data_IF_287226035971
#
_entry.id   IF_287226035971
#
_cell.length_a   1.000
_cell.length_b   1.000
_cell.length_c   1.000
_cell.angle_alpha   90.00
_cell.angle_beta   90.00
_cell.angle_gamma   90.00
#
_symmetry.space_group_name_H-M   'P 1'
#
loop_
_entity.id
_entity.type
_entity.pdbx_description
1 polymer ?
#
# COMPACT_ATOMS: atom_id res chain seq x y z
N UNK A 1 -12.08 20.13 -13.99
CA UNK A 1 -11.19 19.54 -14.72
C UNK A 1 -11.64 18.00 -15.24
N UNK A 2 -10.98 17.93 -16.79
CA UNK A 2 -11.18 16.36 -17.76
C UNK A 2 -9.94 15.56 -16.92
N UNK A 3 -10.32 14.52 -16.18
CA UNK A 3 -8.99 13.90 -16.03
C UNK A 3 -9.34 12.62 -16.43
N UNK A 4 -7.75 11.88 -16.72
CA UNK A 4 -8.00 10.49 -17.11
C UNK A 4 -7.28 9.71 -16.74
N UNK A 5 -7.68 8.78 -15.69
CA UNK A 5 -6.61 8.03 -14.49
C UNK A 5 -6.07 6.38 -15.50
N UNK A 6 -5.22 6.11 -15.55
CA UNK A 6 -4.63 4.86 -15.90
C UNK A 6 -4.21 4.00 -15.27
N UNK A 7 -4.86 2.71 -15.49
CA UNK A 7 -4.35 1.90 -13.99
C UNK A 7 -4.43 0.24 -14.55
N UNK A 8 -3.30 -0.16 -14.49
CA UNK A 8 -2.98 -1.44 -14.98
C UNK A 8 -3.77 -2.76 -14.22
N UNK A 9 -3.49 -2.17 -12.92
CA UNK A 9 -4.13 -3.28 -11.97
C UNK A 9 -5.39 -2.62 -11.16
N UNK A 10 -6.31 -2.09 -11.48
CA UNK A 10 -7.56 -1.55 -11.50
C UNK A 10 -8.51 -2.69 -11.07
N UNK A 11 -8.87 -3.33 -10.10
CA UNK A 11 -10.05 -4.45 -9.69
C UNK A 11 -10.42 -4.46 -8.34
N UNK A 12 -10.36 -5.90 -7.44
CA UNK A 12 -10.67 -5.82 -6.21
C UNK A 12 -10.31 -4.60 -5.64
N UNK A 13 -10.47 -4.44 -4.46
CA UNK A 13 -9.67 -3.54 -3.46
C UNK A 13 -9.08 -4.00 -2.37
N UNK A 14 -8.23 -4.97 -2.94
CA UNK A 14 -7.11 -6.05 -2.14
C UNK A 14 -6.12 -5.33 -2.07
N UNK A 15 -5.74 -4.52 -2.53
CA UNK A 15 -4.09 -3.61 -2.44
C UNK A 15 -4.18 -2.54 -2.57
N UNK A 16 -3.05 -2.04 -2.05
CA UNK A 16 -2.79 -0.33 -1.61
C UNK A 16 -2.87 0.55 -3.16
N UNK A 17 -2.47 -0.15 -3.80
CA UNK A 17 -2.53 0.46 -5.47
C UNK A 17 -3.64 0.44 -5.67
N UNK A 18 -4.96 -0.90 -5.58
CA UNK A 18 -5.62 -0.02 -5.99
C UNK A 18 -6.66 0.59 -5.29
N UNK A 19 -6.76 0.63 -3.88
CA UNK A 19 -7.66 1.03 -2.80
C UNK A 19 -7.26 3.22 -3.01
N UNK A 20 -5.59 3.15 -3.36
CA UNK A 20 -4.97 4.59 -3.64
C UNK A 20 -6.00 4.94 -4.88
N UNK A 21 -6.08 4.42 -5.80
CA UNK A 21 -6.60 4.46 -6.98
C UNK A 21 -7.92 5.06 -7.05
N UNK A 22 -8.54 4.31 -6.55
CA UNK A 22 -10.16 4.16 -6.08
C UNK A 22 -10.01 5.49 -5.42
N UNK A 23 -9.37 5.39 -4.13
CA UNK A 23 -10.20 6.94 -3.53
C UNK A 23 -9.84 8.27 -4.33
N UNK A 24 -8.66 8.63 -5.08
CA UNK A 24 -8.53 9.40 -6.26
C UNK A 24 -9.77 9.75 -7.07
N UNK A 25 -10.08 8.31 -7.67
CA UNK A 25 -10.91 8.47 -8.60
C UNK A 25 -12.33 8.65 -7.75
N UNK A 26 -13.01 7.96 -6.94
CA UNK A 26 -14.16 8.93 -5.98
C UNK A 26 -14.00 10.07 -5.39
N UNK A 27 -12.65 10.51 -4.73
CA UNK A 27 -12.43 11.79 -4.56
C UNK A 27 -12.93 13.18 -5.72
N UNK A 28 -12.22 12.93 -6.56
CA UNK A 28 -12.17 13.99 -7.82
C UNK A 28 -13.84 13.45 -8.68
N UNK A 29 -14.48 12.70 -8.72
CA UNK A 29 -15.70 12.72 -8.95
C UNK A 29 -16.87 13.83 -7.89
N UNK A 30 -16.65 12.95 -6.47
CA UNK A 30 -17.19 14.14 -5.78
C UNK A 30 -16.94 15.57 -5.90
N UNK A 31 -15.84 15.84 -5.71
CA UNK A 31 -15.24 17.33 -6.15
C UNK A 31 -15.56 18.05 -7.44
N UNK A 32 -16.50 17.25 -8.48
CA UNK A 32 -17.00 17.80 -9.50
C UNK A 32 -16.33 17.66 -10.61
N UNK A 33 -15.38 16.75 -10.30
CA UNK A 33 -14.21 16.34 -11.81
C UNK A 33 -15.12 15.61 -12.34
N UNK A 34 -14.89 16.05 -13.80
CA UNK A 34 -15.11 14.52 -15.24
C UNK A 34 -13.70 13.52 -15.31
N UNK A 35 -13.92 12.60 -14.54
CA UNK A 35 -12.78 11.97 -14.58
C UNK A 35 -13.25 10.37 -15.65
N UNK A 36 -12.42 9.78 -16.09
CA UNK A 36 -12.59 8.54 -17.25
C UNK A 36 -11.44 8.01 -16.63
N UNK A 37 -11.52 6.58 -16.69
CA UNK A 37 -10.42 5.32 -16.14
C UNK A 37 -10.25 4.45 -17.02
N UNK A 38 -8.81 4.18 -17.72
CA UNK A 38 -8.71 3.33 -18.48
C UNK A 38 -8.13 2.07 -17.65
N UNK A 39 -8.44 0.60 -17.73
CA UNK A 39 -8.17 -0.47 -16.79
C UNK A 39 -8.40 -1.76 -17.84
N UNK A 40 -7.99 -2.72 -16.97
CA UNK A 40 -7.89 -3.66 -17.38
C UNK A 40 -9.12 -4.60 -16.75
N UNK A 41 -9.52 -3.96 -16.15
CA UNK A 41 -11.09 -4.77 -15.30
C UNK A 41 -12.33 -4.93 -15.75
N UNK A 42 -12.47 -6.15 -16.48
CA UNK A 42 -13.47 -6.74 -17.19
C UNK A 42 -15.15 -6.46 -16.61
N UNK A 43 -14.75 -5.87 -15.71
CA UNK A 43 -16.25 -6.22 -14.86
C UNK A 43 -16.66 -4.39 -14.85
N UNK A 44 -16.00 -3.43 -15.32
CA UNK A 44 -16.46 -2.46 -15.53
C UNK A 44 -16.79 -1.60 -17.08
N UNK A 45 -17.13 -2.89 -17.93
CA UNK A 45 -16.93 -2.95 -19.51
C UNK A 45 -18.30 -2.11 -19.47
N UNK A 46 -18.45 -1.20 -20.06
CA UNK A 46 -19.65 -0.62 -20.56
C UNK A 46 -20.35 0.33 -19.51
N UNK A 47 -19.36 0.42 -18.16
CA UNK A 47 -19.89 1.29 -17.48
C UNK A 47 -19.47 2.88 -17.89
N UNK A 48 -20.75 4.18 -17.65
CA UNK A 48 -19.66 5.14 -17.98
C UNK A 48 -18.49 6.21 -17.45
N UNK A 49 -17.17 6.26 -18.41
CA UNK A 49 -16.37 6.71 -17.68
C UNK A 49 -15.39 6.09 -18.01
N UNK A 50 -15.41 4.54 -18.10
CA UNK A 50 -14.64 3.22 -18.01
C UNK A 50 -14.43 2.68 -19.15
N UNK A 51 -13.09 3.14 -19.60
CA UNK A 51 -12.67 2.50 -20.78
C UNK A 51 -12.03 0.88 -20.75
N UNK A 52 -12.58 0.00 -20.66
CA UNK A 52 -11.37 -1.31 -20.49
C UNK A 52 -11.10 -1.68 -21.24
N UNK A 53 -10.07 -2.32 -21.64
CA UNK A 53 -8.98 -2.99 -22.38
C UNK A 53 -8.94 -4.20 -22.06
N UNK A 54 -8.02 -5.30 -23.25
CA UNK A 54 -8.06 -6.40 -23.16
C UNK A 54 -6.83 -6.68 -21.56
N UNK A 55 -6.99 -7.66 -20.94
CA UNK A 55 -6.01 -8.43 -20.06
C UNK A 55 -4.84 -8.95 -21.04
N UNK A 56 -3.53 -8.61 -20.73
CA UNK A 56 -2.29 -9.14 -21.61
C UNK A 56 -2.48 -10.79 -20.83
N UNK A 57 -1.89 -11.46 -22.06
CA UNK A 57 -1.88 -12.14 -21.59
C UNK A 57 -0.22 -12.99 -21.39
N UNK A 58 -0.07 -13.71 -20.54
CA UNK A 58 1.28 -14.40 -20.36
C UNK A 58 1.63 -16.00 -20.47
N UNK A 59 0.78 -16.33 -20.99
CA UNK A 59 0.51 -17.84 -21.69
C UNK A 59 0.72 -18.32 -20.39
N UNK A 60 1.20 -19.84 -20.41
CA UNK A 60 1.79 -20.66 -19.30
C UNK A 60 1.98 -20.02 -18.01
N UNK A 61 2.16 -18.83 -17.78
CA UNK A 61 1.89 -18.17 -16.76
C UNK A 61 1.15 -17.39 -16.20
N UNK A 62 0.30 -17.22 -17.09
CA UNK A 62 -0.70 -16.62 -16.66
C UNK A 62 -1.68 -17.17 -15.18
N UNK A 63 -1.37 -18.24 -14.78
CA UNK A 63 -2.02 -18.57 -13.22
C UNK A 63 -1.33 -18.11 -12.14
N UNK A 64 0.02 -18.30 -12.41
CA UNK A 64 0.80 -17.71 -11.18
C UNK A 64 0.65 -16.04 -11.14
N UNK A 65 0.61 -15.63 -12.70
CA UNK A 65 0.42 -13.67 -12.34
C UNK A 65 -1.13 -13.62 -11.67
N UNK A 66 -2.09 -14.06 -11.70
CA UNK A 66 -3.08 -14.25 -11.56
C UNK A 66 -3.59 -15.06 -9.63
N UNK A 67 -3.05 -15.56 -9.51
CA UNK A 67 -2.59 -15.90 -7.79
C UNK A 67 -1.64 -14.75 -7.19
N UNK A 68 -1.00 -14.14 -7.86
CA UNK A 68 -0.53 -12.99 -7.35
C UNK A 68 -1.28 -11.27 -7.30
N UNK A 69 -2.45 -11.82 -8.04
CA UNK A 69 -3.47 -10.14 -8.07
C UNK A 69 -2.56 -9.42 -8.95
N UNK A 70 -1.99 -9.84 -10.42
CA UNK A 70 -1.35 -8.68 -11.05
C UNK A 70 -2.27 -9.17 -12.62
N UNK A 71 -2.70 -8.16 -12.34
CA UNK A 71 -3.78 -8.29 -13.91
C UNK A 71 -2.76 -7.16 -14.53
N UNK A 72 -1.96 -7.27 -15.44
CA UNK A 72 -1.84 -6.40 -16.37
C UNK A 72 -2.45 -6.15 -17.87
N UNK A 73 -2.46 -5.00 -18.34
CA UNK A 73 -3.86 -5.06 -19.47
C UNK A 73 -2.51 -4.55 -20.47
N UNK A 74 -3.51 -5.22 -22.10
CA UNK A 74 -2.71 -5.03 -22.83
C UNK A 74 -3.28 -3.35 -23.68
N UNK A 75 -2.49 -2.15 -24.27
CA UNK A 75 -2.80 -1.31 -24.47
C UNK A 75 -3.47 -1.57 -26.03
N UNK A 76 -4.78 -1.27 -26.00
CA UNK A 76 -5.33 -0.60 -27.29
C UNK A 76 -4.97 0.57 -28.28
N UNK A 77 -4.93 1.11 -28.97
CA UNK A 77 -4.69 2.46 -29.05
C UNK A 77 -6.06 3.73 -29.39
N UNK A 78 -6.86 2.60 -29.72
CA UNK A 78 -7.97 3.51 -29.92
C UNK A 78 -8.83 3.80 -28.67
N UNK A 79 -9.07 2.86 -27.51
CA UNK A 79 -9.72 3.21 -26.70
C UNK A 79 -8.88 4.04 -25.85
N UNK A 80 -7.36 4.26 -26.10
CA UNK A 80 -6.56 4.87 -25.28
C UNK A 80 -7.18 6.45 -25.76
N UNK A 81 -7.03 6.70 -27.31
CA UNK A 81 -7.46 7.79 -27.98
C UNK A 81 -8.81 8.29 -27.51
N UNK A 82 -9.82 7.48 -27.44
CA UNK A 82 -11.07 7.76 -26.59
C UNK A 82 -11.01 8.37 -25.58
N UNK A 83 -10.60 7.52 -24.40
CA UNK A 83 -10.21 8.46 -23.08
C UNK A 83 -9.23 8.91 -22.81
N UNK A 84 -8.62 9.82 -23.73
CA UNK A 84 -7.85 10.53 -23.36
C UNK A 84 -8.06 11.70 -24.12
N UNK A 85 -9.11 11.63 -25.45
CA UNK A 85 -9.62 12.87 -26.13
C UNK A 85 -10.27 13.80 -25.08
N UNK A 86 -9.51 15.74 -25.62
CA UNK A 86 -9.82 16.71 -24.52
C UNK A 86 -10.04 16.44 -22.91
N UNK A 87 -8.91 15.55 -22.98
CA UNK A 87 -8.52 15.69 -21.35
C UNK A 87 -7.80 16.54 -21.14
N UNK A 88 -7.90 17.23 -20.10
CA UNK A 88 -7.38 18.37 -19.24
C UNK A 88 -5.64 17.40 -18.39
N UNK A 89 -5.36 16.44 -18.24
CA UNK A 89 -4.26 16.02 -17.64
C UNK A 89 -4.35 14.43 -17.29
N UNK A 90 -3.49 13.64 -18.01
CA UNK A 90 -3.34 11.95 -17.78
C UNK A 90 -2.77 12.03 -16.60
N UNK A 91 -3.53 10.91 -15.47
CA UNK A 91 -2.75 10.36 -14.09
C UNK A 91 -2.27 8.97 -14.43
N UNK A 92 -0.73 8.50 -14.24
CA UNK A 92 -0.68 7.18 -14.59
C UNK A 92 -0.40 6.55 -13.12
N UNK A 93 -0.95 5.30 -12.88
CA UNK A 93 -0.54 4.55 -11.49
C UNK A 93 0.24 3.63 -11.60
N UNK A 94 0.79 2.87 -12.88
CA UNK A 94 1.78 2.46 -12.79
C UNK A 94 2.64 2.16 -14.10
N UNK A 95 3.76 2.16 -13.89
CA UNK A 95 4.73 2.38 -15.04
C UNK A 95 4.85 0.97 -16.17
N UNK A 96 3.42 0.76 -16.39
CA UNK A 96 4.00 -0.81 -17.42
C UNK A 96 3.24 -0.25 -18.41
N UNK A 97 3.06 -1.34 -19.02
CA UNK A 97 2.77 -1.09 -21.04
C UNK A 97 1.60 -0.22 -21.00
N UNK A 98 0.74 -0.39 -20.66
CA UNK A 98 -0.58 0.68 -20.60
C UNK A 98 -0.53 2.04 -20.37
N UNK A 99 0.67 1.85 -19.28
CA UNK A 99 1.30 3.51 -18.96
C UNK A 99 1.46 4.21 -19.96
N UNK A 100 3.07 3.26 -20.43
CA UNK A 100 3.71 3.74 -21.45
C UNK A 100 2.75 4.18 -22.78
N UNK A 101 2.00 3.60 -23.51
CA UNK A 101 0.98 3.47 -24.35
C UNK A 101 0.38 4.78 -24.25
N UNK A 102 -0.23 5.41 -22.93
CA UNK A 102 -0.64 6.61 -22.87
C UNK A 102 0.19 7.48 -22.82
N UNK A 103 1.44 7.21 -22.50
CA UNK A 103 2.45 8.48 -22.46
C UNK A 103 2.68 9.32 -23.92
N UNK A 104 3.40 7.77 -24.42
CA UNK A 104 3.01 8.10 -26.39
C UNK A 104 2.29 8.90 -26.88
N UNK A 105 0.74 8.59 -26.73
CA UNK A 105 -0.09 9.31 -26.98
C UNK A 105 -0.15 10.80 -26.34
N UNK A 106 -0.38 10.63 -25.23
CA UNK A 106 -0.04 12.22 -23.98
C UNK A 106 0.84 13.28 -24.98
N UNK A 107 2.17 12.48 -25.31
CA UNK A 107 3.09 13.57 -26.28
C UNK A 107 2.46 13.99 -27.33
N UNK A 108 1.84 12.89 -27.95
CA UNK A 108 1.60 12.87 -29.52
C UNK A 108 0.31 14.16 -29.67
N UNK A 109 -0.09 14.92 -28.33
CA UNK A 109 -1.86 15.45 -28.07
C UNK A 109 -1.41 16.75 -27.48
N UNK A 110 -0.49 16.27 -26.58
CA UNK A 110 0.52 18.04 -26.19
C UNK A 110 -0.64 18.09 -24.61
N UNK A 111 -0.86 17.12 -24.01
CA UNK A 111 -1.47 16.83 -22.94
C UNK A 111 -0.67 16.78 -21.66
N UNK A 112 -0.56 17.62 -20.67
CA UNK A 112 0.11 16.88 -19.27
C UNK A 112 -0.22 15.59 -18.66
N UNK A 113 1.24 15.38 -18.37
CA UNK A 113 0.75 13.65 -17.95
C UNK A 113 1.46 14.05 -16.75
N UNK A 114 1.17 13.40 -15.39
CA UNK A 114 1.32 13.06 -13.79
C UNK A 114 1.36 11.80 -13.94
N UNK A 115 2.15 11.59 -12.87
CA UNK A 115 1.83 9.79 -11.96
C UNK A 115 2.25 9.99 -10.73
N UNK A 116 1.72 8.65 -10.18
CA UNK A 116 1.76 8.09 -8.76
C UNK A 116 2.51 7.00 -8.98
N UNK A 117 3.88 6.92 -8.14
CA UNK A 117 4.76 5.80 -8.04
C UNK A 117 4.29 4.81 -7.02
N UNK A 118 3.39 3.94 -7.18
CA UNK A 118 2.79 3.02 -6.73
C UNK A 118 3.22 1.43 -6.47
N UNK A 119 4.61 1.84 -7.32
CA UNK A 119 5.21 0.24 -7.66
C UNK A 119 6.95 0.61 -7.66
N UNK A 120 7.37 -0.56 -6.36
CA UNK A 120 8.60 -0.50 -5.77
C UNK A 120 9.00 -2.10 -6.62
N UNK A 121 10.59 -1.57 -7.49
CA UNK A 121 11.19 -2.58 -8.15
C UNK A 121 11.36 -4.09 -7.41
N UNK A 122 11.77 -3.64 -5.99
CA UNK A 122 11.81 -5.16 -5.48
C UNK A 122 10.27 -5.95 -5.05
N UNK A 123 9.29 -5.30 -5.03
CA UNK A 123 7.90 -6.01 -5.12
C UNK A 123 7.47 -7.13 -6.57
N UNK A 124 8.14 -6.79 -7.35
CA UNK A 124 8.72 -7.32 -8.76
C UNK A 124 9.94 -8.20 -8.91
N UNK A 125 10.70 -8.20 -7.90
CA UNK A 125 12.20 -9.17 -7.76
C UNK A 125 11.87 -10.11 -6.82
N UNK A 126 10.72 -9.96 -5.97
CA UNK A 126 10.77 -10.66 -4.62
C UNK A 126 10.16 -12.22 -4.77
N UNK A 127 9.33 -11.89 -6.63
CA UNK A 127 8.28 -12.74 -7.29
C UNK A 127 9.42 -13.98 -7.61
N UNK A 128 10.36 -13.58 -7.94
CA UNK A 128 11.43 -14.28 -8.98
C UNK A 128 12.57 -14.46 -7.70
N UNK A 129 12.43 -14.30 -6.53
CA UNK A 129 13.74 -14.33 -5.57
C UNK A 129 15.52 -13.58 -5.75
N UNK A 130 14.38 -12.21 -6.04
CA UNK A 130 15.81 -11.45 -6.58
C UNK A 130 15.46 -10.03 -5.82
N UNK A 131 14.77 -10.33 -4.82
CA UNK A 131 14.27 -8.85 -4.20
C UNK A 131 15.61 -8.19 -3.99
N UNK A 132 16.64 -8.62 -3.15
CA UNK A 132 18.26 -8.58 -2.78
C UNK A 132 19.20 -8.16 -3.92
N UNK A 133 18.79 -8.26 -4.96
CA UNK A 133 19.64 -8.38 -6.55
C UNK A 133 19.82 -6.49 -6.72
N UNK A 134 20.51 -5.66 -6.14
CA UNK A 134 20.23 -4.27 -6.12
C UNK A 134 20.47 -3.92 -7.59
N UNK A 135 21.17 -4.51 -8.35
CA UNK A 135 21.67 -3.98 -9.70
C UNK A 135 20.36 -4.36 -10.31
N UNK A 136 19.40 -5.54 -10.22
CA UNK A 136 18.39 -5.72 -11.05
C UNK A 136 16.97 -4.65 -10.68
N UNK A 137 17.11 -4.74 -9.64
CA UNK A 137 16.25 -3.56 -8.86
C UNK A 137 16.21 -2.03 -9.71
N UNK A 138 18.18 -1.55 -9.49
CA UNK A 138 18.74 -0.47 -9.95
C UNK A 138 18.11 -0.62 -11.58
N UNK A 139 18.01 -1.44 -12.42
CA UNK A 139 17.86 -1.44 -13.62
C UNK A 139 16.31 -1.06 -14.12
N UNK A 140 15.50 -2.47 -13.67
CA UNK A 140 13.99 -1.87 -12.98
C UNK A 140 13.27 -0.05 -12.59
N UNK A 141 14.16 0.72 -12.04
CA UNK A 141 14.05 1.64 -11.65
C UNK A 141 13.86 3.03 -12.52
N UNK A 142 15.72 2.41 -13.05
CA UNK A 142 15.92 3.07 -14.51
C UNK A 142 14.84 2.96 -15.48
N UNK A 143 14.59 1.31 -16.27
CA UNK A 143 13.59 1.35 -16.78
C UNK A 143 12.21 1.93 -16.62
N UNK A 144 11.71 2.16 -15.32
CA UNK A 144 10.11 2.87 -15.04
C UNK A 144 10.69 4.22 -15.30
N UNK A 145 11.62 4.66 -15.25
CA UNK A 145 12.14 5.92 -15.38
C UNK A 145 11.87 6.62 -17.21
N UNK A 146 12.57 6.08 -17.73
CA UNK A 146 12.82 5.87 -19.32
C UNK A 146 11.45 5.81 -20.03
N UNK A 147 10.77 5.06 -19.54
CA UNK A 147 9.61 4.91 -20.19
C UNK A 147 8.44 5.59 -19.77
N UNK A 148 7.93 6.27 -18.57
CA UNK A 148 7.23 6.42 -18.22
C UNK A 148 7.35 8.34 -17.57
N UNK A 149 8.29 7.92 -16.40
CA UNK A 149 8.54 8.40 -15.36
C UNK A 149 9.33 10.36 -15.85
N UNK A 150 9.92 9.92 -16.80
CA UNK A 150 10.83 11.21 -17.27
C UNK A 150 9.76 12.32 -18.58
N UNK A 151 8.65 11.72 -18.27
CA UNK A 151 7.96 12.75 -19.14
C UNK A 151 6.61 13.02 -18.64
N UNK A 152 7.05 12.91 -17.55
CA UNK A 152 5.42 13.54 -16.42
C UNK A 152 5.48 14.75 -16.32
N UNK A 153 4.66 15.85 -15.90
CA UNK A 153 5.04 17.26 -15.84
C UNK A 153 5.25 17.24 -14.04
N UNK A 154 4.59 15.98 -13.31
CA UNK A 154 5.18 15.87 -11.69
C UNK A 154 4.91 14.75 -11.86
N UNK A 155 5.35 14.29 -9.99
CA UNK A 155 5.17 12.73 -9.84
C UNK A 155 4.59 12.89 -8.16
N UNK A 156 3.67 11.77 -7.78
CA UNK A 156 3.28 11.63 -6.73
C UNK A 156 4.29 10.63 -6.07
N UNK A 157 4.72 10.64 -5.07
CA UNK A 157 5.24 10.10 -4.03
C UNK A 157 4.33 9.62 -2.57
N UNK A 158 3.53 8.51 -2.48
CA UNK A 158 3.31 8.41 -1.35
C UNK A 158 3.75 8.66 -0.05
N UNK A 159 5.47 8.51 -0.19
CA UNK A 159 6.26 8.79 1.24
C UNK A 159 7.59 9.61 0.24
N UNK A 160 8.23 10.21 1.43
CA UNK A 160 9.57 10.86 0.82
C UNK A 160 10.36 9.73 0.71
N UNK A 161 10.34 8.24 1.93
CA UNK A 161 11.24 7.21 1.34
C UNK A 161 11.23 7.26 -0.18
N UNK A 162 10.24 6.87 -0.74
CA UNK A 162 9.92 5.99 -2.07
C UNK A 162 11.05 7.41 -3.15
N UNK A 163 10.53 8.54 -2.94
CA UNK A 163 11.24 9.18 -3.70
C UNK A 163 12.57 9.62 -4.07
N UNK A 164 13.08 9.61 -1.78
CA UNK A 164 14.75 9.32 -2.03
C UNK A 164 15.64 8.12 -2.86
N UNK A 165 14.87 6.81 -2.79
CA UNK A 165 15.05 5.76 -2.95
C UNK A 165 15.35 6.04 -4.74
N UNK A 166 13.85 6.25 -5.46
CA UNK A 166 13.89 5.97 -7.07
C UNK A 166 14.97 7.08 -7.41
N UNK A 167 14.63 8.73 -6.99
CA UNK A 167 15.72 9.69 -7.62
C UNK A 167 17.13 9.40 -6.93
N UNK A 168 17.44 8.40 -6.73
CA UNK A 168 19.29 8.35 -5.80
C UNK A 168 19.78 7.06 -6.89
N UNK A 169 18.23 6.44 -7.95
CA UNK A 169 18.70 5.25 -9.24
C UNK A 169 18.88 6.46 -10.01
N UNK A 170 17.88 7.16 -10.23
CA UNK A 170 17.09 7.69 -11.56
C UNK A 170 17.86 9.48 -11.72
N UNK A 171 17.03 10.24 -11.58
CA UNK A 171 17.35 11.78 -11.72
C UNK A 171 16.37 12.20 -10.92
N UNK A 172 16.99 13.69 -10.31
CA UNK A 172 15.62 14.49 -9.87
C UNK A 172 14.46 14.66 -10.76
N UNK A 173 13.09 15.05 -10.05
CA UNK A 173 11.76 14.56 -10.53
C UNK A 173 11.22 15.84 -10.06
N UNK A 174 10.48 16.75 -10.91
CA UNK A 174 9.18 17.48 -10.08
C UNK A 174 8.43 16.57 -9.71
N UNK A 175 8.24 17.01 -8.54
CA UNK A 175 7.24 15.70 -7.22
C UNK A 175 6.53 16.65 -6.32
N UNK A 176 5.66 15.91 -5.73
CA UNK A 176 4.95 15.61 -5.05
C UNK A 176 4.92 15.08 -3.87
N UNK A 177 5.05 14.82 -2.35
CA UNK A 177 4.83 13.66 -1.65
C UNK A 177 3.82 14.29 -1.73
N UNK A 178 2.93 12.93 -1.21
CA UNK A 178 1.74 13.34 -0.79
C UNK A 178 1.13 11.71 0.05
N UNK A 179 0.69 11.68 1.23
CA UNK A 179 -0.02 10.46 1.71
C UNK A 179 -0.77 9.69 1.13
N UNK A 180 -1.10 8.21 0.65
CA UNK A 180 -2.68 7.95 0.28
C UNK A 180 -4.00 8.42 1.01
N UNK A 181 -3.60 8.81 2.31
CA UNK A 181 -4.30 9.33 3.46
C UNK A 181 -5.01 8.30 4.21
N UNK A 182 -5.43 8.38 5.40
CA UNK A 182 -6.28 7.68 6.11
C UNK A 182 -7.83 7.97 6.21
N UNK A 183 -8.73 7.16 6.21
CA UNK A 183 -9.99 7.58 6.09
C UNK A 183 -10.52 7.69 7.49
N UNK A 184 -11.51 8.99 7.71
CA UNK A 184 -11.48 9.47 9.21
C UNK A 184 -12.74 7.98 9.89
N UNK A 185 -13.17 7.18 9.19
CA UNK A 185 -14.07 6.08 9.75
C UNK A 185 -12.82 5.30 10.57
N UNK A 186 -10.99 5.19 10.59
CA UNK A 186 -10.44 4.68 11.11
C UNK A 186 -9.99 5.65 12.35
N UNK A 187 -10.33 6.02 13.28
CA UNK A 187 -10.41 6.64 14.61
C UNK A 187 -10.48 5.81 15.89
N UNK A 188 -9.86 6.41 17.17
CA UNK A 188 -10.00 5.48 18.55
C UNK A 188 -11.22 5.77 18.66
N UNK A 189 -11.97 4.66 19.05
CA UNK A 189 -13.34 3.96 19.55
C UNK A 189 -13.35 3.76 20.84
N UNK A 190 -14.18 3.70 21.69
CA UNK A 190 -13.87 2.27 22.52
C UNK A 190 -15.51 1.21 22.11
N UNK A 191 -14.21 0.00 22.39
CA UNK A 191 -15.03 -1.37 22.09
C UNK A 191 -15.05 -2.13 23.43
N UNK A 192 -16.17 -2.75 23.66
CA UNK A 192 -16.72 -3.55 24.67
C UNK A 192 -15.57 -4.97 23.96
N UNK A 193 -14.79 -5.33 25.30
CA UNK A 193 -13.87 -6.48 25.07
C UNK A 193 -14.69 -8.21 25.40
N UNK A 194 -14.16 -8.98 24.59
CA UNK A 194 -15.41 -9.98 24.68
C UNK A 194 -15.01 -10.85 25.78
N UNK A 195 -15.83 -11.43 26.43
CA UNK A 195 -15.37 -12.78 27.37
C UNK A 195 -14.57 -13.41 26.96
N UNK A 196 -14.47 -14.09 25.83
CA UNK A 196 -13.22 -14.73 25.35
C UNK A 196 -11.84 -14.10 25.35
N UNK A 197 -11.74 -12.99 25.20
CA UNK A 197 -10.42 -12.00 25.61
C UNK A 197 -9.78 -11.65 26.44
N UNK A 198 -11.49 -12.28 27.39
CA UNK A 198 -10.49 -11.56 29.23
C UNK A 198 -8.90 -12.32 29.66
N UNK A 199 -8.35 -11.54 29.91
CA UNK A 199 -6.91 -11.97 30.45
C UNK A 199 -6.05 -12.51 29.44
N UNK A 200 -6.63 -11.87 28.12
CA UNK A 200 -5.13 -11.87 27.06
C UNK A 200 -5.00 -11.10 26.40
N UNK A 201 -3.82 -10.73 25.49
CA UNK A 201 -3.56 -9.77 24.77
C UNK A 201 -4.02 -10.26 23.27
N UNK A 202 -3.88 -9.24 22.55
CA UNK A 202 -5.07 -8.92 21.46
C UNK A 202 -3.60 -8.25 20.44
N UNK A 203 -2.52 -9.25 19.33
CA UNK A 203 -1.95 -8.66 18.75
C UNK A 203 -2.60 -8.87 17.30
N UNK A 204 -2.52 -7.64 16.46
CA UNK A 204 -3.04 -7.79 15.40
C UNK A 204 -1.89 -7.58 14.39
N UNK A 205 -1.90 -8.00 12.99
CA UNK A 205 -1.26 -7.54 12.19
C UNK A 205 -1.86 -7.45 10.68
N UNK A 206 -1.98 -6.71 9.96
CA UNK A 206 -2.95 -6.82 9.02
C UNK A 206 -2.13 -6.62 7.75
N UNK A 207 -2.59 -6.95 6.49
CA UNK A 207 -2.04 -7.19 4.94
C UNK A 207 -2.19 -8.37 4.21
N UNK A 208 -1.84 -8.18 3.14
CA UNK A 208 -1.70 -9.80 2.29
C UNK A 208 -0.59 -11.05 2.65
N UNK A 209 -1.46 -12.04 2.99
CA UNK A 209 -0.17 -13.43 3.08
C UNK A 209 0.50 -13.66 2.07
N UNK A 210 1.92 -12.58 1.75
CA UNK A 210 2.74 -12.65 0.94
C UNK A 210 4.58 -12.96 1.75
N UNK A 211 5.47 -12.82 0.93
CA UNK A 211 6.68 -13.13 1.20
C UNK A 211 7.09 -12.16 2.23
N UNK A 212 6.84 -10.73 1.32
CA UNK A 212 7.32 -9.85 1.94
C UNK A 212 6.97 -8.55 3.19
N UNK A 213 5.48 -9.34 3.34
CA UNK A 213 4.92 -9.16 4.49
C UNK A 213 5.12 -9.82 5.78
N UNK A 214 6.18 -10.43 5.63
CA UNK A 214 6.99 -11.46 6.65
C UNK A 214 5.82 -12.15 7.83
N UNK A 215 4.59 -12.42 7.98
CA UNK A 215 3.71 -12.57 9.32
C UNK A 215 4.26 -14.30 9.40
N UNK A 216 5.31 -14.58 9.16
CA UNK A 216 6.26 -16.30 9.60
C UNK A 216 6.98 -15.07 10.69
N UNK A 217 7.62 -14.10 10.61
CA UNK A 217 8.46 -13.58 12.14
C UNK A 217 7.65 -13.40 12.95
N UNK A 218 6.36 -12.81 12.79
CA UNK A 218 5.46 -12.66 14.09
C UNK A 218 4.96 -13.62 14.75
N UNK A 219 4.54 -14.72 13.55
CA UNK A 219 4.42 -16.28 14.41
C UNK A 219 5.19 -16.70 15.33
N UNK A 220 6.64 -16.34 14.82
CA UNK A 220 7.91 -16.92 15.91
C UNK A 220 7.88 -16.14 16.69
N UNK A 221 7.77 -14.72 16.41
CA UNK A 221 7.82 -14.13 18.05
C UNK A 221 6.75 -14.51 18.99
N UNK A 222 5.69 -14.93 18.89
CA UNK A 222 4.69 -14.96 19.58
C UNK A 222 5.21 -16.63 20.39
N UNK A 223 5.81 -17.22 19.89
CA UNK A 223 6.29 -18.46 20.05
C UNK A 223 7.23 -17.82 20.79
N UNK A 224 8.30 -17.29 21.15
CA UNK A 224 9.19 -17.08 21.56
C UNK A 224 8.79 -15.78 23.18
N UNK A 225 7.83 -15.61 22.90
CA UNK A 225 7.34 -14.18 24.14
C UNK A 225 6.72 -15.02 25.14
N UNK A 226 7.63 -14.06 26.33
CA UNK A 226 6.91 -14.59 27.51
C UNK A 226 5.56 -14.54 27.92
N UNK A 227 4.35 -14.08 27.38
CA UNK A 227 3.30 -13.75 27.50
C UNK A 227 2.57 -14.92 26.36
N UNK A 228 3.38 -16.01 25.85
CA UNK A 228 2.87 -16.45 24.33
C UNK A 228 1.21 -17.10 24.62
N UNK A 229 1.34 -17.64 25.99
CA UNK A 229 -0.10 -18.62 26.42
C UNK A 229 -0.87 -17.61 26.52
N UNK A 230 -1.01 -16.26 26.84
CA UNK A 230 -2.69 -14.87 27.09
C UNK A 230 -2.54 -14.17 25.71
N UNK A 231 -1.02 -14.59 23.97
CA UNK A 231 -1.55 -13.59 23.24
C UNK A 231 -2.47 -14.33 22.40
N UNK A 232 -3.55 -13.81 21.88
CA UNK A 232 -4.52 -13.64 20.59
C UNK A 232 -3.89 -13.36 19.72
N UNK A 233 -3.55 -13.86 18.60
CA UNK A 233 -2.50 -13.22 17.30
C UNK A 233 -4.02 -13.39 16.31
N UNK A 234 -3.96 -12.21 15.45
CA UNK A 234 -5.09 -11.87 14.55
C UNK A 234 -4.14 -11.76 13.29
N UNK A 235 -4.36 -11.92 12.22
CA UNK A 235 -4.29 -12.01 11.12
C UNK A 235 -4.71 -11.69 10.47
N UNK A 236 -5.11 -10.31 10.09
CA UNK A 236 -6.60 -10.11 8.76
C UNK A 236 -5.69 -9.87 7.69
N UNK A 237 -5.92 -10.70 6.72
CA UNK A 237 -6.28 -10.69 5.09
C UNK A 237 -6.03 -11.85 4.35
N UNK A 238 -5.69 -12.01 3.57
CA UNK A 238 -5.48 -13.12 2.32
C UNK A 238 -4.74 -13.24 1.87
N UNK A 239 -4.13 -14.46 1.35
CA UNK A 239 -2.79 -14.77 0.58
C UNK A 239 -2.25 -15.73 -0.05
N UNK A 240 -1.13 -15.97 -0.72
CA UNK A 240 -0.98 -17.53 -1.25
C UNK A 240 0.27 -18.22 -0.26
N UNK A 241 0.58 -17.48 0.89
CA UNK A 241 1.00 -17.99 2.27
C UNK A 241 0.48 -18.59 3.37
N UNK A 242 -1.04 -18.23 2.97
CA UNK A 242 -1.55 -18.71 4.04
C UNK A 242 -1.39 -20.59 4.80
N UNK A 243 -1.53 -21.31 3.72
CA UNK A 243 -1.07 -22.62 4.07
C UNK A 243 0.24 -22.69 4.93
N UNK A 244 1.40 -21.82 4.50
CA UNK A 244 2.76 -21.70 4.82
C UNK A 244 2.17 -21.49 6.46
N UNK A 245 1.41 -20.39 6.56
CA UNK A 245 1.28 -19.43 7.59
C UNK A 245 0.55 -20.07 8.69
N UNK A 246 -0.39 -20.86 8.28
CA UNK A 246 -1.18 -22.23 9.39
C UNK A 246 -0.13 -23.49 9.54
N UNK A 247 0.50 -24.12 8.83
CA UNK A 247 1.86 -24.93 8.80
C UNK A 247 2.53 -25.07 10.33
N UNK A 248 3.37 -23.52 10.01
CA UNK A 248 4.16 -22.60 11.09
C UNK A 248 3.75 -22.53 12.31
N UNK A 249 2.18 -22.16 12.33
CA UNK A 249 1.35 -22.15 13.64
C UNK A 249 1.47 -23.08 14.12
N UNK A 250 1.06 -24.61 13.60
CA UNK A 250 1.08 -25.81 14.54
C UNK A 250 2.63 -26.26 14.70
N UNK A 251 3.62 -25.91 13.74
CA UNK A 251 4.97 -26.16 14.20
C UNK A 251 5.29 -25.67 15.52
N UNK A 252 4.68 -24.50 15.62
CA UNK A 252 5.56 -23.42 16.92
C UNK A 252 4.46 -23.65 17.91
N UNK A 253 3.30 -24.51 17.59
CA UNK A 253 2.91 -24.96 19.11
C UNK A 253 2.03 -23.29 20.16
N UNK A 254 2.21 -22.59 18.94
CA UNK A 254 0.91 -21.27 19.85
C UNK A 254 -0.76 -21.33 19.70
N UNK A 255 -1.17 -20.80 20.10
CA UNK A 255 -2.80 -20.73 19.89
C UNK A 255 -3.32 -20.47 19.00
N UNK A 256 -3.83 -21.09 17.66
CA UNK A 256 -4.48 -20.57 16.30
C UNK A 256 -4.76 -19.51 16.15
N UNK A 257 -4.17 -18.62 15.39
CA UNK A 257 -4.58 -17.35 14.91
C UNK A 257 -6.24 -17.00 14.48
N UNK A 258 -6.57 -16.04 14.25
CA UNK A 258 -7.68 -15.85 13.65
C UNK A 258 -7.00 -14.95 12.64
N UNK A 259 -7.64 -16.04 11.25
CA UNK A 259 -7.27 -15.79 9.60
C UNK A 259 -8.19 -15.43 9.07
N UNK A 260 -8.61 -14.56 8.58
CA UNK A 260 -9.54 -14.09 7.24
C UNK A 260 -9.44 -12.94 7.09
N UNK A 261 -10.24 -12.78 5.87
CA UNK A 261 -10.38 -10.79 5.35
C UNK A 261 -11.66 -10.56 6.12
N UNK A 262 -11.90 -9.34 6.85
CA UNK A 262 -12.75 -8.61 7.59
C UNK A 262 -13.42 -7.42 6.66
N UNK A 263 -14.52 -7.05 6.48
CA UNK A 263 -15.25 -5.86 6.26
C UNK A 263 -14.32 -4.93 7.29
N UNK A 264 -14.52 -3.59 6.02
CA UNK A 264 -14.01 -2.49 6.72
C UNK A 264 -14.72 -2.27 8.19
N UNK A 265 -15.71 -2.14 8.65
CA UNK A 265 -16.29 -1.79 10.00
C UNK A 265 -15.65 -3.62 10.93
N UNK A 266 -15.79 -4.47 10.43
CA UNK A 266 -14.83 -5.31 11.72
C UNK A 266 -13.84 -5.16 11.74
N UNK A 267 -12.71 -4.83 11.28
CA UNK A 267 -11.62 -4.21 10.85
C UNK A 267 -11.55 -3.24 11.85
N UNK A 268 -12.24 -2.22 11.85
CA UNK A 268 -12.12 -1.11 12.46
C UNK A 268 -12.09 -1.89 14.27
N UNK A 269 -13.07 -2.66 14.32
CA UNK A 269 -13.54 -3.25 15.63
C UNK A 269 -12.28 -4.07 16.11
N UNK A 270 -11.78 -4.99 15.22
CA UNK A 270 -10.20 -5.35 15.66
C UNK A 270 -9.46 -4.92 16.20
N UNK A 271 -9.12 -3.56 14.95
CA UNK A 271 -7.98 -2.52 15.59
C UNK A 271 -8.35 -2.31 16.70
N UNK A 272 -9.43 -1.46 16.93
CA UNK A 272 -9.67 -1.13 18.28
C UNK A 272 -9.67 -1.80 19.71
N UNK A 273 -10.40 -3.01 19.54
CA UNK A 273 -10.27 -4.18 20.40
C UNK A 273 -8.69 -4.69 20.64
N UNK A 274 -7.51 -4.07 19.68
CA UNK A 274 -5.50 -4.36 19.58
C UNK A 274 -4.99 -4.05 20.88
N UNK A 275 -4.46 -4.43 21.46
CA UNK A 275 -3.13 -3.93 22.86
C UNK A 275 -2.25 -3.83 21.59
N UNK A 276 -1.71 -4.18 20.98
CA UNK A 276 -0.80 -4.07 19.82
C UNK A 276 -0.51 -4.28 18.26
N UNK A 277 -0.45 -3.50 17.76
CA UNK A 277 -0.26 -3.49 16.37
C UNK A 277 1.24 -3.84 15.88
N UNK A 278 1.43 -5.02 14.40
CA UNK A 278 2.71 -5.36 14.50
C UNK A 278 2.76 -5.29 13.16
N UNK A 279 3.56 -4.91 12.20
CA UNK A 279 4.01 -4.69 11.19
C UNK A 279 5.14 -5.18 10.73
N UNK A 280 5.30 -6.39 10.46
CA UNK A 280 6.77 -7.20 9.88
C UNK A 280 6.97 -7.39 8.49
N UNK A 281 6.83 -6.24 7.62
CA UNK A 281 7.36 -6.01 6.51
C UNK A 281 8.24 -5.83 6.21
N UNK A 282 9.04 -6.52 5.09
CA UNK A 282 9.91 -5.93 4.71
C UNK A 282 9.85 -4.90 3.78
N UNK A 283 8.98 -4.93 3.07
CA UNK A 283 9.17 -3.86 1.81
C UNK A 283 7.51 -3.50 1.83
N UNK A 284 7.69 -2.26 2.00
CA UNK A 284 6.63 -1.04 1.51
C UNK A 284 6.95 0.38 1.12
N UNK A 285 6.06 0.53 0.40
CA UNK A 285 5.73 2.23 -0.35
C UNK A 285 5.26 3.20 1.01
N UNK A 286 4.21 2.59 1.64
CA UNK A 286 4.03 3.61 2.62
C UNK A 286 3.36 2.76 4.02
N UNK A 287 2.40 1.53 3.35
CA UNK A 287 1.75 0.78 4.35
C UNK A 287 0.15 1.08 4.72
N UNK A 288 -0.22 2.02 4.24
CA UNK A 288 -1.81 2.45 4.88
C UNK A 288 -2.17 1.49 5.92
N UNK A 289 -2.25 0.56 6.19
CA UNK A 289 -2.93 -0.58 7.34
C UNK A 289 -2.11 -0.25 8.20
N UNK A 290 -1.02 0.51 8.47
CA UNK A 290 -0.07 0.41 9.51
C UNK A 290 -0.16 1.69 9.52
N UNK A 291 -1.00 2.73 9.33
CA UNK A 291 -1.43 4.03 9.36
C UNK A 291 -2.63 4.39 10.30
N UNK A 292 -3.73 3.10 9.18
CA UNK A 292 -4.98 2.76 9.37
C UNK A 292 -5.21 2.56 11.31
N UNK A 293 -4.37 1.40 11.84
CA UNK A 293 -3.73 1.16 13.21
C UNK A 293 -3.61 2.48 14.12
N UNK A 294 -2.61 3.29 13.47
CA UNK A 294 -1.47 4.74 14.42
C UNK A 294 -2.81 5.19 14.50
N UNK A 295 -3.99 5.73 13.63
CA UNK A 295 -4.76 6.19 13.49
C UNK A 295 -5.84 5.80 14.27
N UNK A 296 -6.36 4.83 14.63
CA UNK A 296 -7.28 3.74 16.27
C UNK A 296 -5.97 4.26 17.51
N UNK A 297 -5.09 4.64 16.94
CA UNK A 297 -4.10 5.25 18.64
C UNK A 297 -3.27 3.56 18.66
N UNK A 298 -3.73 2.86 17.94
CA UNK A 298 -2.34 1.82 18.21
C UNK A 298 -0.97 1.87 18.34
N UNK A 299 -0.18 1.30 19.15
CA UNK A 299 1.16 1.52 18.97
C UNK A 299 1.83 0.58 18.47
N UNK A 300 2.24 0.86 17.27
CA UNK A 300 3.05 -0.11 16.31
C UNK A 300 4.60 -0.58 16.70
N UNK A 301 4.67 -2.14 16.24
CA UNK A 301 5.88 -2.57 16.76
C UNK A 301 6.04 -2.97 14.97
N UNK A 302 7.31 -2.39 14.22
CA UNK A 302 7.80 -2.43 12.95
C UNK A 302 9.01 -2.62 12.46
N UNK A 303 9.16 -3.54 11.88
CA UNK A 303 10.21 -4.13 11.34
C UNK A 303 11.00 -3.11 10.68
N UNK A 304 12.12 -2.54 11.34
CA UNK A 304 13.84 -2.23 10.69
C UNK A 304 13.92 -2.25 9.15
N UNK A 305 13.53 -2.21 8.39
CA UNK A 305 13.94 -2.56 7.06
C UNK A 305 14.08 -1.36 6.23
N UNK A 306 15.55 -1.36 5.97
CA UNK A 306 15.74 0.05 4.55
C UNK A 306 14.97 -0.39 3.17
N UNK A 307 14.36 -1.12 3.02
CA UNK A 307 13.09 -1.10 1.90
C UNK A 307 12.00 -0.72 2.02
N UNK A 308 11.60 0.01 3.95
CA UNK A 308 10.10 -0.19 3.78
C UNK A 308 10.44 1.23 4.26
N UNK A 309 9.44 2.40 3.99
CA UNK A 309 8.32 3.50 4.12
C UNK A 309 7.91 3.21 6.19
N UNK A 310 7.66 2.34 6.06
CA UNK A 310 6.95 2.33 7.46
C UNK A 310 8.11 2.31 9.23
N UNK A 311 9.48 2.18 8.75
CA UNK A 311 10.32 2.33 9.69
C UNK A 311 10.32 3.50 10.36
N UNK A 312 10.05 4.58 9.18
CA UNK A 312 9.54 6.27 9.34
C UNK A 312 8.32 6.59 10.35
N UNK A 313 7.97 5.61 10.67
CA UNK A 313 5.96 5.84 11.55
C UNK A 313 7.15 5.69 12.88
N UNK A 314 8.25 5.26 13.29
CA UNK A 314 8.06 4.60 14.52
C UNK A 314 8.71 5.98 15.39
N UNK A 315 8.11 6.64 16.35
CA UNK A 315 7.94 7.23 16.97
C UNK A 315 9.41 7.42 18.48
N UNK A 316 9.45 6.23 18.38
CA UNK A 316 10.94 5.74 19.38
C UNK A 316 11.46 4.66 18.52
N UNK A 317 12.29 4.29 19.21
CA UNK A 317 13.52 3.01 18.86
C UNK A 317 12.67 2.02 19.61
N UNK A 318 11.82 2.15 20.54
CA UNK A 318 11.16 0.72 21.17
C UNK A 318 9.89 0.59 20.16
N UNK A 319 9.62 1.07 19.60
CA UNK A 319 8.64 1.04 17.72
C UNK A 319 9.46 0.14 16.88
N UNK A 320 10.60 -0.26 17.05
CA UNK A 320 11.35 -0.93 15.67
C UNK A 320 11.68 -2.10 16.84
N UNK A 321 11.93 -3.38 15.40
CA UNK A 321 12.53 -4.17 16.01
C UNK A 321 13.59 -4.60 14.56
N UNK A 322 14.56 -5.49 14.47
CA UNK A 322 15.68 -5.90 13.55
C UNK A 322 14.82 -6.80 12.52
N UNK A 323 14.87 -6.41 11.11
CA UNK A 323 13.79 -7.28 9.96
C UNK A 323 14.42 -8.42 10.07
N UNK A 324 14.09 -9.20 9.82
CA UNK A 324 13.29 -10.74 9.83
C UNK A 324 13.47 -11.48 11.56
N UNK A 325 14.11 -10.61 12.32
CA UNK A 325 14.45 -11.06 13.87
C UNK A 325 13.47 -11.45 14.64
N UNK A 326 13.10 -12.54 14.81
CA UNK A 326 11.95 -13.07 15.87
C UNK A 326 12.21 -13.00 16.75
N UNK A 327 13.40 -13.06 18.10
CA UNK A 327 14.06 -12.90 18.74
C UNK A 327 13.74 -11.43 19.42
N UNK A 328 14.15 -10.02 18.68
CA UNK A 328 14.06 -9.07 18.96
C UNK A 328 12.30 -8.58 18.75
N UNK A 329 11.56 -8.87 18.02
CA UNK A 329 10.09 -8.99 17.83
C UNK A 329 9.94 -9.30 19.30
N UNK A 330 9.98 -10.24 19.62
CA UNK A 330 9.96 -10.82 20.66
C UNK A 330 9.64 -10.29 21.99
N UNK A 331 10.92 -9.64 22.18
CA UNK A 331 11.49 -8.59 23.03
C UNK A 331 10.91 -7.41 23.17
N UNK A 332 10.27 -7.03 21.71
CA UNK A 332 9.40 -5.44 21.80
C UNK A 332 8.05 -5.94 22.10
N UNK A 333 7.28 -6.71 21.56
CA UNK A 333 6.14 -7.55 22.14
C UNK A 333 6.26 -7.59 23.65
N UNK A 334 6.75 -8.07 24.31
CA UNK A 334 7.17 -8.23 25.96
C UNK A 334 7.00 -7.04 26.42
N UNK A 335 7.89 -6.11 25.66
CA UNK A 335 8.21 -4.95 26.45
C UNK A 335 6.79 -3.82 26.21
N UNK A 336 5.71 -3.75 25.14
CA UNK A 336 4.60 -3.11 25.33
C UNK A 336 3.73 -3.80 25.77
N UNK A 337 3.69 -4.79 26.52
CA UNK A 337 2.66 -5.64 27.23
C UNK A 337 3.13 -5.37 28.29
N UNK A 338 4.41 -5.08 29.12
CA UNK A 338 4.66 -4.75 30.65
C UNK A 338 4.44 -3.94 31.08
N UNK A 339 4.30 -2.99 29.89
CA UNK A 339 4.65 -1.11 30.47
C UNK A 339 3.31 -0.64 29.69
N UNK A 340 1.98 -0.87 30.55
CA UNK A 340 1.00 -0.95 29.82
C UNK A 340 0.72 0.90 29.28
N UNK A 341 1.13 1.72 30.85
CA UNK A 341 0.91 3.46 30.76
C UNK A 341 2.23 3.88 29.83
N UNK A 342 3.34 3.68 29.43
CA UNK A 342 3.81 4.11 28.41
C UNK A 342 3.50 3.76 27.25
N UNK A 343 2.83 2.40 26.82
CA UNK A 343 1.85 2.36 25.30
C UNK A 343 0.72 3.28 25.67
N UNK A 344 0.42 3.80 26.73
CA UNK A 344 -1.01 4.37 26.63
C UNK A 344 -0.55 6.28 26.23
N UNK A 345 0.95 6.46 26.95
CA UNK A 345 0.99 7.32 26.34
C UNK A 345 1.55 7.73 24.74
N UNK A 346 2.57 6.46 24.59
CA UNK A 346 2.95 6.77 23.21
C UNK A 346 1.34 6.51 22.69
N UNK A 347 0.70 5.83 22.68
CA UNK A 347 -1.09 5.55 21.97
C UNK A 347 -1.68 7.13 21.68
N UNK A 348 -1.35 7.79 22.43
CA UNK A 348 -1.93 9.73 22.73
C UNK A 348 -0.62 9.97 21.84
N UNK A 349 0.81 10.17 21.47
CA UNK A 349 1.40 10.43 20.42
C UNK A 349 1.26 10.03 18.91
N UNK A 350 0.74 9.03 19.18
CA UNK A 350 0.21 8.05 17.77
C UNK A 350 -0.43 9.04 17.16
N UNK A 351 -1.98 9.22 17.90
CA UNK A 351 -2.87 9.75 17.61
C UNK A 351 -2.57 11.36 17.59
N UNK A 352 -1.85 11.85 17.65
CA UNK A 352 -1.28 13.16 17.66
C UNK A 352 -0.39 12.90 15.95
N UNK A 353 0.30 12.06 16.01
CA UNK A 353 0.74 11.75 14.26
C UNK A 353 0.12 11.65 13.36
N UNK A 354 -0.84 10.87 13.14
CA UNK A 354 -2.06 10.29 11.96
C UNK A 354 -2.35 11.64 12.21
N UNK A 355 -3.02 12.79 12.11
CA UNK A 355 -3.53 13.76 11.88
C UNK A 355 -2.89 14.31 10.67
N UNK A 356 -1.26 14.14 10.18
CA UNK A 356 -0.48 14.75 9.36
C UNK A 356 -1.08 13.73 7.98
N UNK A 357 -1.83 12.54 7.99
CA UNK A 357 -2.49 11.57 7.30
C UNK A 357 -3.54 11.25 7.03
N UNK A 358 -4.47 12.86 7.36
CA UNK A 358 -5.79 13.30 7.23
C UNK A 358 -6.38 12.67 5.30
N UNK A 359 -7.65 11.76 5.03
CA UNK A 359 -7.38 11.63 4.11
C UNK A 359 -7.87 12.60 3.28
N UNK A 360 -8.97 13.51 3.81
CA UNK A 360 -9.24 14.74 3.04
C UNK A 360 -8.51 15.96 2.53
N UNK A 361 -7.36 16.30 3.59
CA UNK A 361 -6.26 17.11 3.21
C UNK A 361 -5.13 16.64 2.05
N UNK A 362 -5.22 15.00 2.36
CA UNK A 362 -4.34 14.55 1.51
C UNK A 362 -4.97 14.52 -0.10
N UNK A 363 -6.22 14.09 -0.48
CA UNK A 363 -6.89 14.45 -1.23
C UNK A 363 -7.32 15.90 -2.14
N UNK A 364 -6.79 17.12 -1.06
CA UNK A 364 -7.08 18.36 -1.65
C UNK A 364 -5.75 18.21 -2.17
N UNK A 365 -4.53 18.19 -1.73
CA UNK A 365 -3.40 17.90 -2.04
C UNK A 365 -3.12 17.12 -3.22
N UNK A 366 -3.66 16.03 -3.66
CA UNK A 366 -3.32 15.18 -4.84
C UNK A 366 -4.41 16.44 -5.74
N UNK A 367 -5.60 16.45 -5.82
CA UNK A 367 -6.09 17.90 -6.69
C UNK A 367 -5.69 18.93 -6.89
N UNK A 368 -4.85 19.71 -5.86
CA UNK A 368 -3.68 20.62 -6.16
C UNK A 368 -2.63 19.95 -7.06
N UNK A 369 -1.91 19.22 -7.11
CA UNK A 369 -1.31 18.65 -7.69
C UNK A 369 -1.64 18.18 -9.04
N UNK A 370 -2.85 17.79 -9.61
CA UNK A 370 -3.30 17.99 -10.99
C UNK A 370 -3.80 18.82 -11.38
N UNK A 371 -3.99 20.41 -10.70
CA UNK A 371 -4.15 21.79 -11.55
C UNK A 371 -3.07 22.29 -11.76
N UNK A 372 -2.14 21.80 -10.89
CA UNK A 372 -0.84 22.57 -11.42
C UNK A 372 0.00 22.25 -12.79
N UNK A 373 -0.12 20.60 -12.79
CA UNK A 373 0.28 20.34 -13.88
C UNK A 373 -0.79 20.60 -14.89
N UNK A 374 -1.79 21.02 -15.02
CA UNK A 374 -2.63 21.20 -16.03
C UNK A 374 -1.84 22.74 -16.27
N UNK A 375 -2.09 23.22 -15.46
CA UNK A 375 -0.91 24.71 -16.04
C UNK A 375 0.29 25.06 -15.94
N UNK A 376 0.85 24.31 -15.49
CA UNK A 376 2.64 23.93 -15.82
C UNK A 376 2.63 23.49 -17.55
N UNK A 377 1.28 22.96 -18.03
CA UNK A 377 1.41 21.58 -19.24
C UNK A 377 2.05 21.11 -19.18
N UNK A 378 2.16 20.49 -20.91
CA UNK A 378 3.26 19.19 -20.79
C UNK A 378 4.86 19.40 -21.02
N UNK A 379 4.99 18.56 -20.11
CA UNK A 379 6.47 18.63 -20.02
C UNK A 379 7.11 17.95 -21.69
N UNK A 380 8.27 19.16 -21.51
CA UNK A 380 9.51 19.60 -22.82
C UNK A 380 9.56 18.49 -23.42
#
# INVERSE_FOLDING_TARGET
>A
MKVTIVCDVLGEENNGTTIAAMNLIRTLQVKGHQVRVVSGDQSKRGLPGHYVVPPRSFGIFNGYVAKNGVSLAKPVRSILEEAIDGADVVHILVPFSLGHAAVLLCREKGIPITAGFHCQAENFTNHIFLMNARLVNRLIYKYFYWRVYRYCTCIHYPTQFICDVFEKVTHPTNHYVISNGVNKVFARREVKRPPELEGKYLILSTGRYSREKSQKVLIDAVAKSRHRDQIQLVLAGKGPQENALRKRVKKRGIREPVFGFHTREELIGIINLADLYVHPAQIEIEAIACLEAIACGKVPVIADSPRSATRHFALTEKNLFRCNDSSDLANRIDYWLDHPEEREECSRAYLGYARQFDFDNCMDAMERMLLDAVKAGPHG
#
